data_IF_579652803819
#
_entry.id   IF_579652803819
#
_cell.length_a   1.000
_cell.length_b   1.000
_cell.length_c   1.000
_cell.angle_alpha   90.00
_cell.angle_beta   90.00
_cell.angle_gamma   90.00
#
_symmetry.space_group_name_H-M   'P 1'
#
loop_
_entity.id
_entity.type
_entity.pdbx_description
1 polymer ?
#
# COMPACT_ATOMS: atom_id res chain seq x y z
N UNK A 1 -8.12 -6.17 -3.97
CA UNK A 1 -6.92 -7.13 -4.76
C UNK A 1 -7.51 -8.91 -3.73
N UNK A 2 -8.43 -9.43 -4.13
CA UNK A 2 -8.26 -10.89 -3.36
C UNK A 2 -7.65 -11.89 -4.69
N UNK A 3 -7.81 -11.87 -5.79
CA UNK A 3 -7.19 -12.58 -6.56
C UNK A 3 -5.82 -12.86 -6.48
N UNK A 4 -5.15 -11.37 -6.89
CA UNK A 4 -3.66 -10.96 -7.10
C UNK A 4 -3.03 -11.01 -5.87
N UNK A 5 -3.47 -11.11 -4.39
CA UNK A 5 -3.19 -11.50 -3.44
C UNK A 5 -2.00 -12.38 -2.79
N UNK A 6 -2.52 -13.76 -3.20
CA UNK A 6 -1.36 -14.37 -3.31
C UNK A 6 0.10 -14.65 -4.36
N UNK A 7 -0.31 -14.25 -5.41
CA UNK A 7 0.50 -13.61 -6.19
C UNK A 7 1.80 -12.66 -5.74
N UNK A 8 0.96 -11.25 -5.09
CA UNK A 8 1.70 -10.58 -4.46
C UNK A 8 2.78 -11.01 -3.26
N UNK A 9 1.80 -12.32 -2.31
CA UNK A 9 2.29 -12.46 -1.48
C UNK A 9 3.92 -13.29 -1.91
N UNK A 10 3.94 -14.06 -2.75
CA UNK A 10 4.52 -15.47 -3.07
C UNK A 10 5.55 -14.21 -3.98
N UNK A 11 5.27 -13.18 -4.53
CA UNK A 11 6.81 -12.22 -4.78
C UNK A 11 7.62 -11.66 -3.71
N UNK A 12 6.97 -10.84 -2.77
CA UNK A 12 7.42 -10.28 -1.42
C UNK A 12 7.94 -11.21 -0.59
N UNK A 13 7.29 -12.67 -0.72
CA UNK A 13 8.36 -13.58 0.17
C UNK A 13 9.68 -13.94 -0.32
N UNK A 14 9.85 -13.85 -1.60
CA UNK A 14 11.03 -13.25 -2.68
C UNK A 14 11.75 -12.60 -1.66
N UNK A 15 11.15 -11.38 -1.53
CA UNK A 15 11.98 -10.02 -0.87
C UNK A 15 12.05 -10.29 0.34
N UNK A 16 12.09 -10.96 1.42
CA UNK A 16 11.96 -11.64 2.15
C UNK A 16 10.77 -11.11 3.38
N UNK A 17 9.54 -10.41 2.63
CA UNK A 17 8.31 -10.02 3.38
C UNK A 17 7.55 -10.61 3.40
N UNK A 18 7.33 -11.40 4.31
CA UNK A 18 5.34 -11.80 4.47
C UNK A 18 4.11 -11.11 4.64
N UNK A 19 3.66 -10.52 3.78
CA UNK A 19 2.80 -9.82 4.09
C UNK A 19 0.90 -10.79 3.71
N UNK A 20 0.78 -10.61 5.08
CA UNK A 20 -0.99 -11.71 4.90
C UNK A 20 -1.70 -10.66 3.90
N UNK A 21 -2.34 -11.88 3.17
CA UNK A 21 -3.18 -11.56 2.06
C UNK A 21 -4.27 -10.35 2.48
N UNK A 22 -4.76 -10.15 3.95
CA UNK A 22 -5.81 -8.95 3.75
C UNK A 22 -5.39 -8.02 3.74
N UNK A 23 -3.66 -7.49 4.38
CA UNK A 23 -2.98 -6.39 4.53
C UNK A 23 -3.00 -5.89 2.98
N UNK A 24 -2.36 -6.54 2.04
CA UNK A 24 -2.91 -5.99 0.82
C UNK A 24 -3.93 -5.52 0.06
N UNK A 25 -5.03 -5.63 1.20
CA UNK A 25 -6.10 -4.83 0.60
C UNK A 25 -6.66 -3.78 0.92
N UNK A 26 -5.46 -3.34 2.25
CA UNK A 26 -5.51 -1.88 2.81
C UNK A 26 -4.26 -1.29 2.14
N UNK A 27 -2.91 -1.84 1.65
CA UNK A 27 -2.39 -1.08 0.82
C UNK A 27 -2.66 -0.53 -0.48
N UNK A 28 -3.59 -1.51 -1.29
CA UNK A 28 -4.09 -1.82 -2.49
C UNK A 28 -4.23 0.13 -2.91
N UNK A 29 -4.89 0.76 -1.82
CA UNK A 29 -5.31 2.60 -2.18
C UNK A 29 -3.51 3.46 -1.97
N UNK A 30 -3.00 3.49 -0.97
CA UNK A 30 -1.79 3.82 -0.79
C UNK A 30 -0.93 3.00 -2.04
N UNK A 31 -0.33 1.97 -2.47
CA UNK A 31 0.24 1.90 -3.03
C UNK A 31 -0.28 2.73 -5.18
N UNK A 32 -1.03 2.13 -5.46
CA UNK A 32 -2.12 2.89 -5.84
C UNK A 32 -1.85 4.12 -6.74
N UNK A 33 -2.06 5.26 -5.04
CA UNK A 33 -1.54 6.71 -5.64
C UNK A 33 -0.47 6.55 -5.79
N UNK A 34 0.95 5.83 -5.11
CA UNK A 34 2.26 5.65 -4.92
C UNK A 34 2.27 5.61 -6.82
N UNK A 35 1.91 4.41 -7.62
CA UNK A 35 1.73 4.14 -8.70
C UNK A 35 1.21 5.31 -9.74
N UNK A 36 0.45 5.96 -9.14
CA UNK A 36 0.01 7.03 -10.03
C UNK A 36 0.58 8.19 -10.47
N UNK A 37 1.51 8.72 -9.21
CA UNK A 37 2.57 9.29 -8.83
C UNK A 37 3.44 9.55 -9.74
N UNK A 38 4.15 7.83 -9.57
CA UNK A 38 5.37 7.73 -10.13
C UNK A 38 5.40 7.47 -11.94
N UNK A 39 4.13 6.99 -12.33
CA UNK A 39 3.35 6.88 -13.93
C UNK A 39 3.36 8.37 -14.52
N UNK A 40 2.87 9.52 -13.50
CA UNK A 40 2.56 10.97 -13.65
C UNK A 40 1.16 10.88 -14.43
N UNK A 41 0.02 9.78 -13.97
CA UNK A 41 -0.86 9.63 -14.33
C UNK A 41 -2.28 10.15 -13.32
N UNK A 42 -2.09 11.12 -12.80
CA UNK A 42 -2.80 11.97 -11.34
C UNK A 42 -4.46 11.51 -12.17
N UNK A 43 -5.10 11.15 -10.81
CA UNK A 43 -6.03 10.77 -10.53
C UNK A 43 -6.71 11.76 -10.12
N UNK A 44 -8.38 12.19 -10.03
CA UNK A 44 -8.47 12.92 -9.00
C UNK A 44 -8.36 12.86 -7.45
N UNK A 45 -8.34 11.35 -7.40
CA UNK A 45 -8.11 11.21 -5.45
C UNK A 45 -6.58 11.63 -5.36
N UNK A 46 -5.33 10.96 -6.21
CA UNK A 46 -3.76 11.71 -6.15
C UNK A 46 -3.91 12.78 -6.11
N UNK A 47 -4.52 13.79 -6.85
CA UNK A 47 -4.95 14.92 -6.92
C UNK A 47 -4.78 15.95 -5.60
N UNK A 48 -6.23 15.02 -5.39
CA UNK A 48 -6.67 15.80 -3.90
C UNK A 48 -6.07 15.22 -2.52
N UNK A 49 -5.12 14.19 -3.10
CA UNK A 49 -3.92 13.89 -1.92
C UNK A 49 -2.67 14.93 -1.70
N UNK A 50 -2.35 14.93 -3.04
CA UNK A 50 -0.55 15.96 -2.82
C UNK A 50 -1.13 17.40 -2.76
N UNK A 51 -2.22 17.62 -2.81
CA UNK A 51 -3.01 19.09 -2.44
C UNK A 51 -2.60 19.60 -1.53
N UNK A 52 -1.74 20.25 -0.87
CA UNK A 52 -1.08 20.77 0.71
C UNK A 52 -2.23 21.46 1.25
N UNK A 53 -2.78 22.09 0.47
CA UNK A 53 -4.03 22.81 1.35
C UNK A 53 -5.59 22.50 1.71
N UNK A 54 -5.20 21.16 1.47
CA UNK A 54 -6.85 20.80 1.32
C UNK A 54 -6.93 18.99 1.14
N UNK A 55 -7.93 18.47 1.64
CA UNK A 55 -8.72 17.24 2.07
C UNK A 55 -7.78 16.31 2.97
N UNK A 56 -7.29 17.03 4.44
CA UNK A 56 -7.13 16.17 5.52
C UNK A 56 -7.92 14.83 5.82
N UNK A 57 -9.12 14.76 5.96
CA UNK A 57 -9.63 13.39 5.64
C UNK A 57 -9.41 12.31 4.87
N UNK A 58 -9.10 13.26 3.84
CA UNK A 58 -8.43 11.96 2.82
C UNK A 58 -6.89 11.50 3.11
N UNK A 59 -6.14 12.63 3.51
CA UNK A 59 -4.85 12.08 3.55
C UNK A 59 -4.78 11.18 5.37
N UNK A 60 -5.49 11.77 6.24
CA UNK A 60 -5.70 10.90 7.08
C UNK A 60 -6.07 8.74 7.02
N UNK A 61 -7.19 8.99 5.91
CA UNK A 61 -7.96 7.97 5.61
C UNK A 61 -6.65 7.22 4.66
N UNK A 62 -6.05 7.75 4.11
CA UNK A 62 -4.47 7.09 2.90
C UNK A 62 -3.44 6.36 4.39
N UNK A 63 -3.38 7.55 5.45
CA UNK A 63 -2.54 7.14 6.70
C UNK A 63 -2.81 5.90 6.83
N UNK A 64 -4.31 6.11 7.73
CA UNK A 64 -4.97 4.81 8.46
C UNK A 64 -4.71 3.69 7.81
N UNK A 65 -5.05 3.71 6.32
CA UNK A 65 -5.23 2.41 5.65
C UNK A 65 -3.43 2.13 5.42
N UNK A 66 -2.70 2.82 5.36
CA UNK A 66 -1.02 2.33 5.11
C UNK A 66 -0.37 1.86 6.60
N UNK A 67 -0.96 2.37 7.66
CA UNK A 67 -0.21 1.93 9.26
C UNK A 67 -1.24 0.24 9.31
N UNK A 68 -2.31 0.63 8.86
CA UNK A 68 -3.70 -0.69 9.28
C UNK A 68 -2.64 -1.97 8.18
N UNK A 69 -2.06 -1.33 6.71
CA UNK A 69 -1.66 -2.33 5.83
C UNK A 69 0.03 -2.64 5.78
N UNK A 70 0.35 -1.93 6.67
CA UNK A 70 1.61 -2.81 7.02
C UNK A 70 1.71 -3.48 8.39
N UNK A 71 0.66 -3.05 9.38
CA UNK A 71 0.55 -3.97 10.82
C UNK A 71 0.28 -5.10 10.72
N UNK A 72 1.44 -6.15 10.66
CA UNK A 72 1.46 -7.87 10.34
C UNK A 72 2.26 -7.82 9.10
N UNK A 73 2.61 -7.17 8.66
CA UNK A 73 3.58 -7.87 7.87
C UNK A 73 5.44 -7.49 8.71
N UNK A 74 5.69 -9.03 8.48
CA UNK A 74 6.59 -9.73 9.10
C UNK A 74 8.05 -9.67 8.15
N UNK A 75 8.91 -8.86 8.94
CA UNK A 75 10.61 -9.41 7.77
C UNK A 75 11.05 -11.06 8.58
N UNK A 76 10.94 -11.63 7.59
CA UNK A 76 11.77 -12.70 7.17
C UNK A 76 13.11 -13.15 7.50
N UNK A 77 13.62 -12.86 8.87
CA UNK A 77 15.40 -13.24 9.19
C UNK A 77 15.82 -14.93 8.47
N UNK A 78 16.75 -14.41 8.09
CA UNK A 78 17.69 -15.46 7.38
C UNK A 78 17.91 -16.55 8.67
N UNK A 79 17.26 -17.35 8.92
CA UNK A 79 18.44 -18.48 10.25
C UNK A 79 19.69 -18.80 9.47
N UNK A 80 20.29 -18.74 10.08
CA UNK A 80 21.97 -19.47 9.58
C UNK A 80 21.99 -20.26 9.69
#
# INVERSE_FOLDING_TARGET
MHLLSPLLSKIFLKLRLDVPKQNWLFLTLPIGILVHLLVGKITPMTRNFIDIHGHFILKVLIFCLLILGIKGVKIIKKIA
#
